data_IF_784603135185
#
_entry.id   IF_784603135185
#
_cell.length_a   1.000
_cell.length_b   1.000
_cell.length_c   1.000
_cell.angle_alpha   90.00
_cell.angle_beta   90.00
_cell.angle_gamma   90.00
#
_symmetry.space_group_name_H-M   'P 1'
#
loop_
_entity.id
_entity.type
_entity.pdbx_description
1 polymer ?
#
# COMPACT_ATOMS: atom_id res chain seq x y z
N UNK A 1 -33.02 6.40 33.98
CA UNK A 1 -34.02 5.92 32.06
C UNK A 1 -33.25 6.81 31.46
N UNK A 2 -32.67 8.34 31.32
CA UNK A 2 -32.40 9.48 30.44
C UNK A 2 -31.25 9.08 29.88
N UNK A 3 -30.28 8.84 31.78
CA UNK A 3 -28.74 8.72 31.48
C UNK A 3 -28.21 7.42 30.88
N UNK A 4 -29.00 6.77 30.74
CA UNK A 4 -29.04 5.31 30.31
C UNK A 4 -28.92 5.49 29.00
N UNK A 5 -30.12 6.07 28.56
CA UNK A 5 -30.24 6.50 26.91
C UNK A 5 -28.73 7.06 26.28
N UNK A 6 -28.32 8.49 27.33
CA UNK A 6 -27.13 9.05 26.45
C UNK A 6 -26.57 8.12 26.77
N UNK A 7 -26.02 7.58 27.33
CA UNK A 7 -24.68 6.38 27.37
C UNK A 7 -24.36 5.70 26.16
N UNK A 8 -25.70 4.90 26.12
CA UNK A 8 -25.64 3.96 24.68
C UNK A 8 -25.54 4.64 23.65
N UNK A 9 -26.40 5.77 23.61
CA UNK A 9 -26.05 6.99 21.76
C UNK A 9 -24.55 7.10 22.05
N UNK A 10 -23.98 7.68 22.86
CA UNK A 10 -22.27 8.13 23.26
C UNK A 10 -21.92 6.81 22.88
N UNK A 11 -21.92 5.81 23.44
CA UNK A 11 -21.17 4.16 23.33
C UNK A 11 -21.00 4.19 21.76
N UNK A 12 -22.29 4.10 20.57
CA UNK A 12 -22.71 3.72 19.52
C UNK A 12 -22.13 4.80 18.41
N UNK A 13 -22.07 5.79 18.46
CA UNK A 13 -21.57 7.16 17.90
C UNK A 13 -20.07 6.68 18.28
N UNK A 14 -19.24 6.72 19.34
CA UNK A 14 -17.93 6.19 19.52
C UNK A 14 -17.85 4.96 18.67
N UNK A 15 -18.04 4.16 19.03
CA UNK A 15 -17.35 2.71 18.33
C UNK A 15 -17.79 2.71 16.40
N UNK A 16 -19.03 3.20 16.14
CA UNK A 16 -18.82 3.85 14.50
C UNK A 16 -17.37 4.46 13.63
N UNK A 17 -17.41 5.63 15.05
CA UNK A 17 -16.32 6.65 14.49
C UNK A 17 -14.70 5.85 14.39
N UNK A 18 -14.52 4.89 15.37
CA UNK A 18 -13.11 4.40 16.01
C UNK A 18 -13.17 3.01 14.63
N UNK A 19 -14.38 2.24 14.30
CA UNK A 19 -13.98 1.11 13.21
C UNK A 19 -14.00 2.03 11.69
N UNK A 20 -14.57 3.03 11.98
CA UNK A 20 -14.44 3.88 10.49
C UNK A 20 -13.23 4.26 10.28
N UNK A 21 -12.20 4.75 11.49
CA UNK A 21 -11.19 4.82 11.36
C UNK A 21 -9.98 4.12 11.36
N UNK A 22 -10.29 3.01 11.83
CA UNK A 22 -9.31 1.40 11.80
C UNK A 22 -9.45 1.23 10.86
N UNK A 23 -10.45 1.11 10.04
CA UNK A 23 -10.52 -0.03 8.98
C UNK A 23 -9.82 1.43 7.39
N UNK A 24 -10.06 2.86 7.67
CA UNK A 24 -9.21 3.96 6.61
C UNK A 24 -7.96 3.31 7.06
N UNK A 25 -7.26 2.90 7.98
CA UNK A 25 -6.11 2.61 8.45
C UNK A 25 -5.62 1.29 7.51
N UNK A 26 -6.38 0.99 7.78
CA UNK A 26 -6.02 -0.91 7.67
C UNK A 26 -6.09 -0.43 5.64
N UNK A 27 -7.07 0.13 5.52
CA UNK A 27 -7.41 -0.02 3.98
C UNK A 27 -5.39 0.58 3.56
N UNK A 28 -5.44 1.93 4.02
CA UNK A 28 -3.79 2.48 3.42
C UNK A 28 -2.90 1.65 3.66
N UNK A 29 -2.86 0.69 4.39
CA UNK A 29 -1.75 -0.24 5.06
C UNK A 29 -1.27 -0.90 4.59
N UNK A 30 -2.99 -1.54 3.69
CA UNK A 30 -2.88 -2.90 2.93
C UNK A 30 -2.01 -2.80 1.25
N UNK A 31 -2.18 -1.25 1.30
CA UNK A 31 -1.78 -0.90 -0.04
C UNK A 31 -0.24 -0.91 0.25
N UNK A 32 0.16 -2.43 -0.37
CA UNK A 32 1.39 -2.81 0.02
C UNK A 32 1.84 -3.00 -0.99
N UNK A 33 2.96 -1.28 -1.53
CA UNK A 33 3.42 -1.15 -2.63
C UNK A 33 5.53 -2.33 -2.78
N UNK A 34 4.24 -3.21 -3.44
CA UNK A 34 5.41 -4.36 -3.67
C UNK A 34 5.62 -4.78 -5.39
N UNK A 35 7.11 -3.79 -5.95
CA UNK A 35 7.66 -4.16 -6.40
C UNK A 35 8.85 -5.27 -6.96
N UNK A 36 8.18 -6.09 -8.25
CA UNK A 36 9.28 -6.69 -8.11
C UNK A 36 9.87 -7.21 -9.30
N UNK A 37 11.50 -7.31 -8.98
CA UNK A 37 12.35 -7.13 -9.94
C UNK A 37 12.74 -8.59 -10.96
N UNK A 38 12.45 -9.07 -11.61
CA UNK A 38 12.74 -10.62 -12.38
C UNK A 38 13.59 -10.25 -13.77
N UNK A 39 14.06 -11.78 -13.81
CA UNK A 39 14.51 -11.60 -15.31
C UNK A 39 15.82 -10.87 -15.55
N UNK A 40 16.74 -10.24 -14.61
CA UNK A 40 17.98 -9.34 -14.87
C UNK A 40 18.64 -10.03 -15.61
N UNK A 41 19.23 -9.77 -17.43
CA UNK A 41 20.22 -9.99 -17.96
C UNK A 41 21.11 -8.83 -18.09
N UNK A 42 22.14 -9.08 -18.04
CA UNK A 42 23.63 -8.85 -18.69
C UNK A 42 24.23 -8.73 -19.75
N UNK A 43 24.05 -8.42 -21.03
CA UNK A 43 24.69 -8.94 -22.22
C UNK A 43 26.48 -7.99 -22.06
N UNK A 44 27.13 -8.59 -22.48
CA UNK A 44 28.91 -7.78 -22.94
C UNK A 44 28.77 -8.00 -24.54
N UNK A 45 28.99 -7.10 -24.82
CA UNK A 45 29.85 -7.51 -26.28
C UNK A 45 31.03 -6.30 -26.57
N UNK A 46 31.70 -6.07 -27.63
CA UNK A 46 32.87 -5.81 -28.00
C UNK A 46 32.52 -4.04 -28.04
N UNK A 47 31.05 -3.15 -28.03
CA UNK A 47 30.92 -1.75 -28.29
C UNK A 47 30.07 -1.75 -27.12
N UNK A 48 29.86 -2.30 -25.89
CA UNK A 48 29.03 -2.22 -24.33
C UNK A 48 28.78 -3.38 -23.89
N UNK A 49 28.42 -3.00 -22.44
CA UNK A 49 27.63 -3.47 -21.53
C UNK A 49 26.57 -3.54 -21.55
N UNK A 50 25.48 -4.42 -22.25
CA UNK A 50 23.92 -3.66 -22.07
C UNK A 50 23.39 -4.60 -20.66
N UNK A 51 22.88 -4.18 -20.26
CA UNK A 51 21.81 -4.49 -18.50
C UNK A 51 20.59 -4.63 -19.23
N UNK A 52 19.29 -5.50 -19.04
CA UNK A 52 17.75 -5.34 -18.94
C UNK A 52 17.79 -6.23 -18.06
N UNK A 53 16.53 -5.66 -17.60
CA UNK A 53 15.08 -6.49 -16.08
C UNK A 53 14.09 -6.00 -16.43
N UNK A 54 13.24 -7.01 -16.18
CA UNK A 54 11.74 -6.63 -15.95
C UNK A 54 11.45 -6.29 -15.03
N UNK A 55 10.57 -5.16 -14.58
CA UNK A 55 10.26 -4.47 -13.58
C UNK A 55 8.56 -5.01 -13.75
N UNK A 56 8.18 -5.13 -12.47
CA UNK A 56 6.67 -5.61 -12.37
C UNK A 56 5.82 -4.70 -11.11
N UNK A 57 4.96 -3.97 -11.27
CA UNK A 57 4.56 -3.34 -10.30
C UNK A 57 2.78 -4.37 -9.65
N UNK A 58 3.49 -5.20 -8.29
CA UNK A 58 2.28 -5.76 -8.03
C UNK A 58 1.31 -4.95 -7.29
N UNK A 59 2.07 -3.63 -6.84
CA UNK A 59 1.48 -2.49 -5.56
C UNK A 59 -0.08 -2.17 -6.39
N UNK A 60 -0.76 -1.53 -6.01
CA UNK A 60 -1.98 -0.49 -6.00
C UNK A 60 -1.66 1.07 -6.46
N UNK A 61 -0.08 1.23 -6.45
CA UNK A 61 -0.24 2.80 -7.00
C UNK A 61 1.26 2.71 -7.99
N UNK A 62 1.29 3.96 -8.35
CA UNK A 62 2.58 4.67 -9.58
C UNK A 62 3.63 4.05 -8.36
N UNK A 63 4.80 3.49 -9.29
CA UNK A 63 6.17 3.56 -9.03
C UNK A 63 7.22 5.10 -9.90
N UNK A 64 7.46 5.33 -8.83
CA UNK A 64 8.66 6.18 -9.27
C UNK A 64 9.97 5.80 -9.35
N UNK A 65 10.65 5.65 -10.44
CA UNK A 65 11.76 5.05 -10.87
C UNK A 65 13.07 6.18 -10.75
N UNK A 66 13.99 6.51 -10.00
CA UNK A 66 14.83 8.01 -9.84
C UNK A 66 15.59 8.21 -10.40
N UNK A 67 16.51 6.62 -10.58
CA UNK A 67 17.83 5.98 -11.14
C UNK A 67 17.68 4.02 -10.99
N UNK A 68 18.71 4.01 -12.45
CA UNK A 68 19.17 2.66 -13.12
C UNK A 68 20.53 2.65 -12.83
#
# INVERSE_FOLDING_TARGET
MVTTLIILVVSVLLAGVVTYYATNITMTRTEQEEVSLSKQHIWVNSTGAVAAFKLENLGGKDILIDKI
#
